data_IF_167595180063
#
_entry.id   IF_167595180063
#
_cell.length_a   1.000
_cell.length_b   1.000
_cell.length_c   1.000
_cell.angle_alpha   90.00
_cell.angle_beta   90.00
_cell.angle_gamma   90.00
#
_symmetry.space_group_name_H-M   'P 1'
#
loop_
_entity.id
_entity.type
_entity.pdbx_description
1 polymer ?
#
# COMPACT_ATOMS: atom_id res chain seq x y z
N UNK A 1 -30.15 -1.92 28.88
CA UNK A 1 -30.05 -2.75 27.51
C UNK A 1 -30.77 -2.05 25.87
N UNK A 2 -31.83 -1.18 26.06
CA UNK A 2 -32.55 -0.64 24.83
C UNK A 2 -31.92 0.96 24.27
N UNK A 3 -30.45 1.36 24.50
CA UNK A 3 -30.39 2.45 23.74
C UNK A 3 -29.52 2.58 22.35
N UNK A 4 -29.51 1.13 22.28
CA UNK A 4 -28.49 1.08 20.44
C UNK A 4 -29.94 -0.19 20.05
N UNK A 5 -30.47 0.40 18.96
CA UNK A 5 -31.65 0.10 18.39
C UNK A 5 -30.73 -0.69 17.22
N UNK A 6 -29.79 0.14 16.76
CA UNK A 6 -29.60 -0.10 15.29
C UNK A 6 -28.31 -0.84 15.44
N UNK A 7 -28.02 -1.99 15.39
CA UNK A 7 -26.87 -3.04 14.64
C UNK A 7 -26.86 -3.62 13.64
N UNK A 8 -25.39 -3.43 13.29
CA UNK A 8 -24.77 -3.60 12.10
C UNK A 8 -23.38 -4.27 12.26
N UNK A 9 -22.92 -5.45 11.34
CA UNK A 9 -21.92 -6.16 11.50
C UNK A 9 -21.20 -5.93 10.43
N UNK A 10 -19.70 -5.69 10.16
CA UNK A 10 -18.90 -5.63 8.89
C UNK A 10 -18.53 -6.74 9.15
N UNK A 11 -18.27 -6.89 7.54
CA UNK A 11 -17.19 -7.94 6.92
C UNK A 11 -15.69 -7.65 6.81
N UNK A 12 -15.19 -8.92 6.76
CA UNK A 12 -13.77 -8.81 6.70
C UNK A 12 -13.68 -8.09 5.61
N UNK A 13 -12.40 -7.50 5.01
CA UNK A 13 -11.93 -6.91 3.96
C UNK A 13 -10.87 -8.17 2.99
N UNK A 14 -11.38 -8.30 2.15
CA UNK A 14 -10.92 -8.95 1.09
C UNK A 14 -8.90 -8.62 0.48
N UNK A 15 -8.38 -9.33 -0.30
CA UNK A 15 -7.65 -9.14 -0.97
C UNK A 15 -8.24 -8.00 -2.13
N UNK A 16 -9.23 -8.66 -2.24
CA UNK A 16 -10.08 -7.37 -3.80
C UNK A 16 -10.47 -6.16 -2.90
N UNK A 17 -11.14 -5.89 -1.88
CA UNK A 17 -11.11 -5.04 -1.27
C UNK A 17 -10.10 -4.12 -1.29
N UNK A 18 -9.31 -4.45 -0.91
CA UNK A 18 -7.91 -3.87 -0.07
C UNK A 18 -7.18 -3.23 -1.47
N UNK A 19 -7.14 -4.09 -2.87
CA UNK A 19 -6.57 -3.49 -4.42
C UNK A 19 -7.69 -2.21 -4.48
N UNK A 20 -9.17 -2.10 -4.10
CA UNK A 20 -10.04 -1.18 -4.68
C UNK A 20 -9.98 0.07 -3.37
N UNK A 21 -9.39 -0.05 -2.30
CA UNK A 21 -8.66 0.99 -1.65
C UNK A 21 -7.75 1.71 -1.88
N UNK A 22 -6.98 1.21 -2.80
CA UNK A 22 -5.73 1.76 -3.12
C UNK A 22 -5.84 2.58 -4.20
N UNK A 23 -7.11 2.22 -5.02
CA UNK A 23 -7.42 3.32 -6.50
C UNK A 23 -8.61 4.21 -6.50
N UNK A 24 -9.81 3.15 -5.75
CA UNK A 24 -11.50 3.73 -6.24
C UNK A 24 -11.39 5.18 -5.18
N UNK A 25 -11.59 5.22 -3.66
CA UNK A 25 -11.59 6.60 -2.84
C UNK A 25 -11.14 7.21 -3.84
N UNK A 26 -11.61 8.62 -3.78
CA UNK A 26 -10.98 9.76 -4.02
C UNK A 26 -9.72 10.24 -3.64
N UNK A 27 -9.47 10.17 -2.50
CA UNK A 27 -8.10 10.53 -1.55
C UNK A 27 -7.69 9.44 -1.29
N UNK A 28 -7.46 8.38 -2.50
CA UNK A 28 -6.36 6.65 -1.99
C UNK A 28 -5.21 7.07 -1.92
N UNK A 29 -4.34 6.22 -1.24
CA UNK A 29 -2.94 6.02 -1.03
C UNK A 29 -2.51 6.32 -2.40
N UNK A 30 -2.76 5.88 -3.62
CA UNK A 30 -1.65 5.64 -4.70
C UNK A 30 -2.16 7.14 -4.97
N UNK A 31 -3.38 7.89 -4.96
CA UNK A 31 -3.34 9.34 -5.50
C UNK A 31 -2.32 10.05 -4.45
N UNK A 32 -2.49 9.86 -3.14
CA UNK A 32 -2.07 10.92 -2.33
C UNK A 32 0.00 10.61 -2.48
N UNK A 33 0.26 9.38 -3.26
CA UNK A 33 1.99 9.36 -3.24
C UNK A 33 1.78 9.83 -4.60
N UNK A 34 1.35 9.75 -5.32
CA UNK A 34 1.10 10.48 -6.97
C UNK A 34 1.44 11.71 -6.41
N UNK A 35 0.46 12.48 -6.36
CA UNK A 35 0.46 14.24 -5.53
C UNK A 35 1.66 14.33 -4.75
N UNK A 36 1.56 13.71 -3.76
CA UNK A 36 3.13 14.00 -3.07
C UNK A 36 4.34 13.97 -4.03
N UNK A 37 4.81 13.15 -5.09
CA UNK A 37 5.53 13.36 -5.55
C UNK A 37 6.07 14.47 -6.23
N UNK A 38 3.88 14.49 -7.44
CA UNK A 38 4.40 15.78 -7.75
C UNK A 38 4.86 16.87 -7.38
N UNK A 39 4.69 16.90 -5.86
CA UNK A 39 5.26 18.61 -5.68
C UNK A 39 6.80 18.24 -5.70
N UNK A 40 7.24 17.60 -5.38
CA UNK A 40 8.83 17.11 -5.95
C UNK A 40 9.33 17.75 -7.14
N UNK A 41 8.12 17.68 -8.05
CA UNK A 41 8.90 17.76 -9.69
C UNK A 41 8.64 15.84 -9.96
N UNK A 42 8.17 15.16 -9.56
CA UNK A 42 8.47 13.64 -10.10
C UNK A 42 7.10 13.10 -10.36
N UNK A 43 6.77 12.56 -11.51
CA UNK A 43 5.46 11.66 -12.07
C UNK A 43 6.14 10.55 -11.74
N UNK A 44 4.97 10.01 -10.39
CA UNK A 44 4.80 8.76 -10.23
C UNK A 44 3.55 8.03 -10.46
N UNK A 45 3.92 6.70 -11.71
CA UNK A 45 2.96 5.98 -12.06
C UNK A 45 2.77 4.57 -11.68
N UNK A 46 1.83 3.71 -11.17
CA UNK A 46 1.48 2.67 -11.09
C UNK A 46 0.79 2.02 -12.59
N UNK A 47 1.48 0.56 -12.25
CA UNK A 47 0.80 -0.36 -13.20
C UNK A 47 -0.20 -1.17 -11.95
N UNK A 48 -1.39 -1.69 -13.04
CA UNK A 48 -2.06 -2.32 -12.84
C UNK A 48 -1.60 -3.78 -11.99
N UNK A 49 -0.93 -4.16 -12.36
CA UNK A 49 0.04 -5.81 -11.78
C UNK A 49 0.37 -5.36 -10.52
N UNK A 50 1.34 -3.72 -10.36
CA UNK A 50 1.78 -3.67 -8.87
C UNK A 50 0.85 -3.07 -7.79
N UNK A 51 -0.34 -2.83 -8.05
CA UNK A 51 -1.42 -2.41 -7.40
C UNK A 51 -2.30 -4.08 -6.94
N UNK A 52 -2.30 -4.61 -7.70
CA UNK A 52 -2.13 -6.27 -7.59
C UNK A 52 -1.81 -6.72 -6.68
N UNK A 53 -0.09 -6.37 -6.92
CA UNK A 53 1.21 -7.12 -5.97
C UNK A 53 0.61 -6.68 -4.64
N UNK A 54 0.21 -5.14 -4.23
CA UNK A 54 0.44 -4.61 -3.30
C UNK A 54 -0.67 -5.26 -2.50
N UNK A 55 -1.57 -5.46 -3.09
CA UNK A 55 -2.64 -6.31 -2.71
C UNK A 55 -2.74 -7.27 -1.89
N UNK A 56 -1.89 -7.89 -2.78
CA UNK A 56 -1.28 -9.04 -2.37
C UNK A 56 -0.38 -9.62 -1.17
N UNK A 57 0.25 -8.74 -1.00
CA UNK A 57 0.99 -8.68 -0.19
C UNK A 57 0.47 -8.53 1.38
N UNK A 58 -0.45 -7.09 1.15
CA UNK A 58 -0.77 -6.65 2.33
C UNK A 58 -1.83 -8.23 2.99
N UNK A 59 -2.88 -8.41 2.17
CA UNK A 59 -3.14 -9.79 2.64
C UNK A 59 -2.52 -10.60 3.26
N UNK A 60 -0.86 -10.80 2.79
CA UNK A 60 -0.57 -12.04 2.97
C UNK A 60 0.62 -11.90 4.23
N UNK A 61 0.57 -10.32 4.40
CA UNK A 61 1.35 -10.34 6.18
C UNK A 61 0.17 -10.29 6.90
N UNK A 62 -0.82 -9.67 6.71
CA UNK A 62 -2.21 -9.51 7.59
C UNK A 62 -2.45 -11.45 7.98
N UNK A 63 -2.39 -12.18 7.61
CA UNK A 63 -2.59 -13.54 7.61
C UNK A 63 -1.15 -13.98 8.28
N UNK A 64 -0.05 -13.80 7.96
CA UNK A 64 1.16 -14.47 8.47
C UNK A 64 1.71 -13.85 9.96
N UNK A 65 1.28 -12.34 10.31
CA UNK A 65 1.57 -11.67 11.36
C UNK A 65 0.11 -11.55 11.82
N UNK A 66 -0.55 -10.54 12.00
CA UNK A 66 -1.39 -9.43 12.98
C UNK A 66 -2.34 -9.39 11.59
N UNK A 67 -3.34 -9.28 12.07
CA UNK A 67 -4.37 -8.70 10.75
C UNK A 67 -5.02 -7.62 11.29
N UNK A 68 -4.27 -6.63 10.60
CA UNK A 68 -4.72 -5.15 10.73
C UNK A 68 -5.79 -4.31 9.59
N UNK A 69 -5.93 -5.20 9.05
CA UNK A 69 -7.05 -4.68 7.93
C UNK A 69 -6.34 -3.82 6.98
N UNK A 70 -7.05 -2.85 6.18
CA UNK A 70 -6.56 -1.63 5.41
C UNK A 70 -5.14 -1.17 5.66
N UNK A 71 -5.34 -1.34 7.20
CA UNK A 71 -4.17 0.13 7.68
C UNK A 71 -2.93 -0.48 7.19
N UNK A 72 -2.50 -1.74 6.73
CA UNK A 72 -1.59 -2.40 6.29
C UNK A 72 -1.14 -2.24 4.82
N UNK A 73 -1.73 -1.59 4.44
CA UNK A 73 -1.49 -1.19 2.67
C UNK A 73 -0.68 0.63 3.20
N UNK A 74 -0.90 1.34 4.49
CA UNK A 74 -0.03 2.14 4.59
C UNK A 74 1.36 2.02 4.53
N UNK A 75 1.76 1.11 5.43
CA UNK A 75 2.99 0.23 5.50
C UNK A 75 4.06 0.00 4.65
N UNK A 76 3.33 -1.16 4.17
CA UNK A 76 3.38 -1.47 2.52
C UNK A 76 3.69 -0.61 1.58
N UNK A 77 3.17 0.72 1.29
CA UNK A 77 3.77 1.53 0.81
C UNK A 77 4.76 2.57 0.99
N UNK A 78 4.53 2.89 2.39
CA UNK A 78 5.38 3.78 2.91
C UNK A 78 7.06 3.23 2.50
N UNK A 79 6.92 1.68 2.81
CA UNK A 79 8.33 1.27 2.50
C UNK A 79 8.69 0.91 0.64
N UNK A 80 7.84 1.08 0.27
CA UNK A 80 7.99 0.65 -1.23
C UNK A 80 8.49 1.55 -1.36
N UNK A 81 7.93 3.24 -1.49
CA UNK A 81 8.46 4.46 -1.83
C UNK A 81 9.63 5.30 -1.11
N UNK A 82 9.92 4.57 0.03
CA UNK A 82 10.85 5.35 1.10
C UNK A 82 12.40 5.49 0.14
N UNK A 83 12.56 4.90 -0.60
CA UNK A 83 13.77 5.08 -1.47
C UNK A 83 13.70 6.31 -3.00
N UNK A 84 12.57 6.64 -3.51
CA UNK A 84 12.11 7.11 -4.31
C UNK A 84 11.83 8.31 -3.53
N UNK A 85 11.57 8.50 -2.35
CA UNK A 85 10.84 9.67 -1.59
C UNK A 85 12.12 10.19 -1.28
N UNK A 86 13.52 9.34 -0.62
CA UNK A 86 14.64 10.36 -0.55
C UNK A 86 15.10 10.90 -1.90
N UNK A 87 15.59 10.16 -3.05
CA UNK A 87 16.15 10.32 -4.66
C UNK A 87 14.97 11.46 -4.79
N UNK A 88 14.10 11.66 -4.69
CA UNK A 88 12.72 12.32 -4.97
C UNK A 88 13.17 14.10 -5.55
N UNK A 89 14.30 14.96 -4.98
CA UNK A 89 14.73 16.11 -5.09
C UNK A 89 15.47 16.02 -6.50
N UNK A 90 16.81 15.04 -6.67
CA UNK A 90 17.78 14.53 -7.30
C UNK A 90 16.60 14.17 -9.29
N UNK A 91 15.16 13.60 -8.74
CA UNK A 91 14.53 12.86 -10.08
C UNK A 91 14.10 13.85 -10.54
N UNK A 92 13.60 14.80 -10.35
CA UNK A 92 12.98 16.50 -10.98
C UNK A 92 12.58 16.06 -12.29
N UNK A 93 11.65 16.15 -12.71
CA UNK A 93 11.07 15.85 -14.17
C UNK A 93 11.27 14.58 -14.86
N UNK A 94 11.56 13.43 -13.77
CA UNK A 94 11.48 11.98 -14.36
C UNK A 94 10.13 11.04 -13.92
N UNK A 95 9.91 10.53 -14.95
CA UNK A 95 8.17 9.72 -14.57
C UNK A 95 9.32 8.12 -14.32
N UNK A 96 8.73 7.70 -13.00
CA UNK A 96 8.74 6.85 -11.97
C UNK A 96 7.82 5.69 -11.98
N UNK A 97 8.12 4.88 -12.48
CA UNK A 97 6.80 3.64 -13.05
C UNK A 97 7.00 2.67 -11.77
N UNK A 98 6.10 2.20 -11.13
CA UNK A 98 6.07 1.17 -10.24
C UNK A 98 5.76 -0.11 -11.00
N UNK A 99 6.45 -1.32 -11.53
CA UNK A 99 5.97 -2.21 -11.74
C UNK A 99 5.67 -2.92 -11.14
N UNK A 100 4.63 -4.63 -11.11
CA UNK A 100 4.89 -5.42 -10.50
C UNK A 100 6.32 -6.42 -9.53
N UNK A 101 7.46 -6.13 -10.62
CA UNK A 101 8.80 -6.83 -10.42
C UNK A 101 9.27 -5.91 -9.32
N UNK A 102 9.14 -4.05 -9.33
CA UNK A 102 9.58 -3.43 -8.65
C UNK A 102 8.78 -3.58 -7.06
N UNK A 103 7.72 -3.91 -6.87
CA UNK A 103 7.32 -4.50 -5.89
C UNK A 103 7.82 -5.62 -5.05
N UNK A 104 7.83 -6.53 -5.96
CA UNK A 104 8.43 -7.61 -5.75
C UNK A 104 9.77 -7.56 -4.88
N UNK A 105 10.72 -6.91 -5.43
CA UNK A 105 12.30 -6.85 -5.26
C UNK A 105 11.70 -5.77 -3.72
N UNK A 106 11.35 -4.88 -3.94
CA UNK A 106 11.57 -3.93 -2.06
C UNK A 106 10.93 -4.47 -1.74
N UNK A 107 10.03 -5.15 -1.51
CA UNK A 107 8.95 -5.19 -0.21
C UNK A 107 8.71 -6.84 -0.21
N UNK A 108 8.58 -7.68 -1.03
CA UNK A 108 8.42 -9.31 -1.12
C UNK A 108 9.58 -10.06 0.25
N UNK A 109 10.46 -9.48 0.25
CA UNK A 109 11.83 -10.37 1.24
C UNK A 109 11.26 -10.04 2.46
N UNK A 110 10.72 -8.67 2.53
CA UNK A 110 10.31 -7.94 4.37
C UNK A 110 9.27 -9.22 4.60
N UNK A 111 8.29 -9.45 3.70
CA UNK A 111 7.03 -10.00 4.06
C UNK A 111 6.95 -11.47 4.27
N UNK A 112 8.49 -12.02 3.51
CA UNK A 112 8.25 -13.53 3.88
C UNK A 112 8.93 -13.85 5.00
N UNK A 113 9.62 -13.04 5.69
CA UNK A 113 10.19 -13.10 6.67
C UNK A 113 9.08 -12.47 8.56
N UNK A 114 8.55 -13.06 8.64
CA UNK A 114 7.73 -12.97 9.95
C UNK A 114 7.70 -12.01 10.86
N UNK A 115 9.36 -12.48 11.57
CA UNK A 115 10.13 -11.50 12.59
C UNK A 115 10.22 -9.86 11.61
N UNK A 116 11.08 -9.92 10.49
CA UNK A 116 11.07 -8.10 10.44
C UNK A 116 9.62 -7.98 9.77
N UNK A 117 8.91 -8.35 9.46
CA UNK A 117 7.40 -7.96 9.16
C UNK A 117 6.83 -7.47 10.38
N UNK A 118 6.92 -8.26 11.56
CA UNK A 118 6.05 -7.51 12.54
C UNK A 118 6.98 -6.08 13.25
N UNK A 119 8.06 -5.77 12.70
CA UNK A 119 8.70 -4.52 13.15
C UNK A 119 8.97 -3.14 11.85
N UNK A 120 8.64 -4.15 11.07
CA UNK A 120 8.82 -2.98 9.73
C UNK A 120 7.38 -2.58 9.23
N UNK A 121 7.03 -3.90 9.55
CA UNK A 121 5.53 -3.61 8.21
C UNK A 121 4.29 -3.92 9.04
#
# INVERSE_FOLDING_TARGET
QGRLPIRVELEALTRDDLRRILVEPEASLIRQYEALMAAEGVTLVFEDAAIDKLADLAEAVNNSVENIGARRLQTVLERLLDEISFEAPEKKGETVTITADYVHERVSGLAADADLSKFIL
#
